data_IF_391378678148
#
_entry.id   IF_391378678148
#
_cell.length_a   1.000
_cell.length_b   1.000
_cell.length_c   1.000
_cell.angle_alpha   90.00
_cell.angle_beta   90.00
_cell.angle_gamma   90.00
#
_symmetry.space_group_name_H-M   'P 1'
#
loop_
_entity.id
_entity.type
_entity.pdbx_description
1 polymer ?
#
# COMPACT_ATOMS: atom_id res chain seq x y z
N UNK A 1 3.84 -18.97 1.55
CA UNK A 1 3.37 -19.26 0.19
C UNK A 1 2.96 -18.70 -0.50
N UNK A 2 3.56 -17.93 -1.70
CA UNK A 2 3.03 -17.00 -2.62
C UNK A 2 1.81 -17.32 -2.69
N UNK A 3 0.94 -15.98 -2.59
CA UNK A 3 -0.73 -15.68 -2.35
C UNK A 3 -0.67 -14.85 -3.83
N UNK A 4 -0.12 -13.99 -4.33
CA UNK A 4 -0.65 -13.05 -5.23
C UNK A 4 0.43 -12.44 -6.06
N UNK A 5 0.01 -12.60 -7.18
CA UNK A 5 1.00 -12.19 -8.56
C UNK A 5 0.42 -10.58 -8.94
N UNK A 6 1.53 -9.48 -9.04
CA UNK A 6 1.48 -8.13 -9.27
C UNK A 6 1.76 -8.20 -10.32
N UNK A 7 0.86 -7.65 -12.04
CA UNK A 7 1.56 -7.93 -12.74
C UNK A 7 1.66 -6.13 -12.68
N UNK A 8 2.75 -5.69 -13.51
CA UNK A 8 2.85 -4.29 -13.93
C UNK A 8 2.17 -4.02 -15.39
N UNK A 9 1.86 -3.69 -16.25
CA UNK A 9 1.28 -3.65 -17.90
C UNK A 9 2.29 -2.74 -18.09
N UNK A 10 2.74 -1.78 -17.99
CA UNK A 10 3.67 -0.75 -18.81
C UNK A 10 4.66 0.05 -17.64
N UNK A 11 5.93 0.24 -18.47
CA UNK A 11 6.92 1.00 -17.80
C UNK A 11 6.15 2.25 -16.59
N UNK A 12 5.14 2.76 -17.26
CA UNK A 12 4.47 4.07 -17.09
C UNK A 12 3.07 3.44 -16.15
N UNK A 13 3.07 2.31 -16.14
CA UNK A 13 1.70 2.44 -14.76
C UNK A 13 2.03 3.35 -13.56
N UNK A 14 0.66 2.96 -13.11
CA UNK A 14 0.93 4.26 -11.80
C UNK A 14 1.04 3.19 -11.02
N UNK A 15 1.35 3.89 -9.71
CA UNK A 15 2.05 3.64 -8.62
C UNK A 15 1.06 3.57 -7.48
N UNK A 16 1.37 2.69 -6.93
CA UNK A 16 -0.19 2.69 -5.75
C UNK A 16 0.59 2.38 -4.17
N UNK A 17 1.77 2.56 -4.18
CA UNK A 17 2.34 2.40 -2.82
C UNK A 17 3.06 3.38 -2.06
N UNK A 18 4.26 3.44 -1.34
CA UNK A 18 5.73 4.91 -0.89
C UNK A 18 6.34 4.78 -2.43
N UNK A 19 6.24 4.14 -3.46
CA UNK A 19 7.38 4.22 -4.40
C UNK A 19 6.77 5.38 -5.35
N UNK A 20 7.45 5.86 -5.87
CA UNK A 20 7.18 6.74 -7.14
C UNK A 20 7.91 5.95 -8.73
N UNK A 21 7.19 6.32 -9.60
CA UNK A 21 7.29 5.67 -10.80
C UNK A 21 7.71 6.89 -11.64
N UNK A 22 9.35 6.99 -12.11
CA UNK A 22 10.00 8.03 -13.11
C UNK A 22 9.70 7.80 -14.38
N UNK A 23 9.33 6.55 -14.49
CA UNK A 23 9.18 6.44 -16.54
C UNK A 23 7.99 6.89 -16.83
N UNK A 24 8.54 7.57 -18.48
CA UNK A 24 8.05 8.29 -19.44
C UNK A 24 7.46 7.80 -20.35
N UNK A 25 8.28 6.93 -20.89
CA UNK A 25 8.22 6.22 -21.97
C UNK A 25 7.40 4.96 -22.00
N UNK A 26 6.22 4.88 -22.40
CA UNK A 26 5.60 3.43 -22.77
C UNK A 26 6.63 2.80 -23.42
N UNK A 27 5.92 1.26 -22.70
CA UNK A 27 6.52 -0.28 -22.83
C UNK A 27 6.26 -0.59 -21.93
N UNK A 28 4.45 -1.24 -23.09
CA UNK A 28 4.05 -2.36 -22.53
C UNK A 28 4.44 -3.66 -22.40
N UNK A 29 4.20 -4.63 -21.18
CA UNK A 29 4.72 -6.40 -21.59
C UNK A 29 4.17 -6.99 -22.03
N UNK A 30 4.64 -7.32 -22.87
CA UNK A 30 4.37 -8.42 -24.26
C UNK A 30 3.85 -9.04 -23.68
N UNK A 31 3.14 -9.57 -25.00
CA UNK A 31 1.78 -10.18 -24.96
C UNK A 31 1.47 -11.60 -24.79
N UNK A 32 3.09 -12.09 -25.02
CA UNK A 32 3.72 -13.59 -24.83
C UNK A 32 4.27 -13.70 -23.35
N UNK A 33 4.61 -12.78 -22.76
CA UNK A 33 5.01 -12.73 -21.42
C UNK A 33 3.75 -12.54 -20.26
N UNK A 34 2.69 -11.68 -20.53
CA UNK A 34 1.51 -11.51 -20.06
C UNK A 34 1.20 -12.74 -20.30
N UNK A 35 0.81 -13.13 -21.00
CA UNK A 35 -0.09 -14.68 -21.07
C UNK A 35 0.57 -15.64 -20.25
N UNK A 36 2.29 -15.81 -20.32
CA UNK A 36 2.87 -16.87 -19.47
C UNK A 36 2.79 -16.67 -17.76
N UNK A 37 2.34 -15.27 -17.59
CA UNK A 37 2.50 -14.76 -16.20
C UNK A 37 1.06 -15.00 -16.04
N UNK A 38 0.11 -14.86 -16.63
CA UNK A 38 -1.45 -15.63 -16.39
C UNK A 38 -1.33 -17.26 -15.91
N UNK A 39 -0.41 -17.74 -16.70
CA UNK A 39 -0.46 -19.05 -17.01
C UNK A 39 0.19 -19.81 -15.69
N UNK A 40 1.11 -18.74 -15.25
CA UNK A 40 2.02 -19.02 -14.36
C UNK A 40 1.40 -18.82 -12.86
N UNK A 41 0.41 -18.13 -12.82
CA UNK A 41 -0.10 -17.31 -11.55
C UNK A 41 -1.40 -18.62 -11.46
N UNK A 42 -1.80 -18.66 -12.37
CA UNK A 42 -2.86 -20.16 -12.49
C UNK A 42 -1.98 -21.53 -11.74
N UNK A 43 -1.11 -21.54 -12.51
CA UNK A 43 -0.20 -22.99 -11.94
C UNK A 43 -0.11 -22.85 -10.45
N UNK A 44 0.43 -21.79 -10.04
CA UNK A 44 0.69 -21.50 -8.36
C UNK A 44 -0.67 -20.86 -7.66
N UNK A 45 -1.94 -21.03 -8.05
CA UNK A 45 -3.12 -20.78 -7.64
C UNK A 45 -2.66 -19.14 -6.92
N UNK A 46 -2.09 -18.23 -7.57
CA UNK A 46 -2.24 -16.76 -7.24
C UNK A 46 -3.45 -15.87 -7.10
N UNK A 47 -3.64 -15.08 -6.84
CA UNK A 47 -4.60 -14.08 -7.40
C UNK A 47 -3.50 -12.72 -8.15
N UNK A 48 -4.57 -12.27 -9.10
CA UNK A 48 -3.41 -11.42 -10.44
C UNK A 48 -4.22 -10.17 -9.68
N UNK A 49 -2.97 -8.87 -9.81
CA UNK A 49 -3.51 -7.88 -9.93
C UNK A 49 -2.50 -6.88 -10.58
N UNK A 50 -3.54 -6.35 -12.02
CA UNK A 50 -2.76 -5.57 -12.88
C UNK A 50 -2.93 -4.11 -12.34
N UNK A 51 -1.61 -3.56 -12.61
CA UNK A 51 -1.23 -2.27 -12.73
C UNK A 51 -0.91 -1.85 -14.11
N UNK A 52 -2.20 -0.51 -14.20
CA UNK A 52 -2.50 -0.07 -15.40
C UNK A 52 -1.55 1.10 -15.84
N UNK A 53 -1.09 1.67 -16.96
CA UNK A 53 -1.25 2.60 -17.75
C UNK A 53 -2.20 4.09 -17.76
N UNK A 54 -2.33 4.78 -17.99
CA UNK A 54 -2.90 5.93 -18.20
C UNK A 54 -3.90 5.66 -19.43
N UNK A 55 -3.34 5.13 -20.52
CA UNK A 55 -3.76 5.12 -21.79
C UNK A 55 -4.59 3.73 -21.78
N UNK A 56 -5.61 4.04 -22.98
CA UNK A 56 -6.27 2.77 -23.08
C UNK A 56 -5.66 1.43 -23.90
N UNK A 57 -5.34 0.36 -22.87
CA UNK A 57 -5.03 -1.03 -23.55
C UNK A 57 -5.32 -1.07 -25.04
N UNK A 58 -4.60 -1.73 -26.03
CA UNK A 58 -5.28 -2.64 -26.65
C UNK A 58 -5.49 -3.77 -26.92
N UNK A 59 -6.76 -4.24 -27.45
CA UNK A 59 -8.23 -4.99 -27.36
C UNK A 59 -7.30 -5.99 -27.34
N UNK A 60 -6.79 -7.07 -27.92
CA UNK A 60 -5.61 -7.55 -27.32
C UNK A 60 -5.04 -8.03 -26.20
N UNK A 61 -5.02 -7.23 -25.86
CA UNK A 61 -4.48 -7.70 -23.89
C UNK A 61 -5.31 -7.35 -23.05
N UNK A 62 -6.64 -6.67 -23.57
CA UNK A 62 -7.93 -6.18 -22.79
C UNK A 62 -8.72 -8.16 -22.43
N UNK A 63 -8.48 -8.91 -23.95
CA UNK A 63 -9.01 -10.28 -23.98
C UNK A 63 -8.47 -11.03 -23.14
N UNK A 64 -6.74 -10.93 -23.22
CA UNK A 64 -6.41 -12.06 -22.39
C UNK A 64 -6.39 -11.66 -21.13
N UNK A 65 -6.78 -10.70 -20.87
CA UNK A 65 -6.57 -10.31 -19.36
C UNK A 65 -8.03 -10.45 -18.47
N UNK A 66 -9.26 -10.35 -19.41
CA UNK A 66 -10.85 -10.55 -19.08
C UNK A 66 -11.15 -12.24 -19.10
N UNK A 67 -9.88 -13.18 -19.38
CA UNK A 67 -9.87 -15.12 -19.25
C UNK A 67 -9.45 -15.24 -17.56
N UNK A 68 -9.43 -14.49 -16.65
CA UNK A 68 -9.18 -14.33 -15.23
C UNK A 68 -9.61 -13.59 -13.98
N UNK A 69 -10.31 -14.07 -13.49
CA UNK A 69 -10.31 -12.60 -12.14
C UNK A 69 -9.23 -12.32 -11.46
N UNK A 70 -9.43 -10.94 -11.62
CA UNK A 70 -7.97 -10.30 -11.01
C UNK A 70 -8.87 -8.69 -10.27
N UNK A 71 -7.76 -8.02 -9.55
CA UNK A 71 -7.92 -6.78 -9.39
C UNK A 71 -7.39 -5.87 -10.16
N UNK A 72 -8.41 -4.55 -10.68
CA UNK A 72 -7.42 -3.73 -11.38
C UNK A 72 -6.96 -2.54 -10.31
N UNK A 73 -5.96 -2.36 -10.94
CA UNK A 73 -5.29 -0.69 -10.05
C UNK A 73 -5.12 0.61 -11.10
N UNK A 74 -6.04 1.14 -10.94
CA UNK A 74 -5.86 2.43 -12.10
C UNK A 74 -5.92 3.90 -11.84
N UNK A 75 -5.30 4.58 -12.23
CA UNK A 75 -5.11 5.97 -12.22
C UNK A 75 -6.26 6.78 -11.87
N UNK A 76 -7.06 7.78 -11.43
CA UNK A 76 -8.23 8.55 -11.38
C UNK A 76 -7.90 9.02 -13.17
N UNK A 77 -6.49 9.05 -13.40
CA UNK A 77 -6.32 9.91 -14.74
C UNK A 77 -6.73 8.69 -16.06
N UNK A 78 -6.81 7.85 -15.87
CA UNK A 78 -6.96 6.46 -16.78
C UNK A 78 -7.82 6.61 -17.59
N UNK A 79 -7.34 7.14 -18.93
CA UNK A 79 -8.23 7.15 -20.81
C UNK A 79 -9.47 6.28 -20.53
N UNK A 80 -9.52 5.08 -20.19
CA UNK A 80 -10.73 4.20 -20.64
C UNK A 80 -11.58 4.25 -19.60
N UNK A 81 -13.04 5.03 -19.84
CA UNK A 81 -13.83 4.91 -19.40
C UNK A 81 -14.58 3.65 -18.68
N UNK A 82 -14.39 3.12 -19.48
CA UNK A 82 -15.07 1.38 -18.53
C UNK A 82 -14.18 1.06 -17.63
N UNK A 83 -12.91 1.32 -17.99
CA UNK A 83 -12.01 0.71 -16.51
C UNK A 83 -12.44 1.27 -15.65
N UNK A 84 -12.15 2.95 -15.54
CA UNK A 84 -12.85 3.54 -14.73
C UNK A 84 -14.12 3.33 -13.93
N UNK A 85 -15.22 2.65 -14.46
CA UNK A 85 -16.01 2.64 -13.81
C UNK A 85 -15.94 1.69 -13.06
N UNK A 86 -15.12 0.40 -13.01
CA UNK A 86 -15.58 -1.44 -12.82
C UNK A 86 -14.04 -1.13 -12.36
N UNK A 87 -13.32 -0.41 -12.35
CA UNK A 87 -12.12 -0.70 -11.13
C UNK A 87 -11.96 -0.83 -9.68
N UNK A 88 -10.94 -2.02 -8.68
CA UNK A 88 -11.20 -2.19 -7.79
C UNK A 88 -10.46 -1.40 -7.09
N UNK A 89 -9.36 -0.75 -7.63
CA UNK A 89 -8.65 0.45 -6.86
C UNK A 89 -8.60 1.51 -7.88
N UNK A 90 -8.75 2.58 -7.65
CA UNK A 90 -8.70 4.13 -8.23
C UNK A 90 -7.43 4.74 -7.23
N UNK A 91 -6.41 5.49 -8.32
CA UNK A 91 -5.51 5.83 -7.28
C UNK A 91 -5.29 7.30 -7.96
N UNK A 92 -5.12 7.93 -6.68
CA UNK A 92 -5.05 9.72 -7.04
C UNK A 92 -3.50 10.07 -6.66
N UNK A 93 -2.70 10.45 -7.63
CA UNK A 93 -1.61 11.19 -7.54
C UNK A 93 -1.00 12.44 -6.49
N UNK A 94 -2.31 12.86 -6.59
CA UNK A 94 -2.63 14.12 -5.46
C UNK A 94 -3.94 14.67 -5.22
N UNK A 95 -4.13 15.56 -4.50
CA UNK A 95 -5.42 16.21 -4.64
C UNK A 95 -6.39 16.89 -5.41
N UNK A 96 -5.51 16.56 -6.98
CA UNK A 96 -6.30 16.95 -7.78
C UNK A 96 -7.76 16.68 -8.15
N UNK A 97 -8.58 17.18 -8.73
CA UNK A 97 -9.88 16.42 -9.49
C UNK A 97 -11.00 15.92 -8.79
N UNK A 98 -10.39 15.60 -7.24
CA UNK A 98 -11.02 14.66 -6.19
C UNK A 98 -12.54 15.22 -5.68
N UNK A 99 -12.71 16.56 -5.96
CA UNK A 99 -13.73 17.39 -6.16
C UNK A 99 -14.88 16.90 -7.03
N UNK A 100 -14.43 16.65 -8.09
CA UNK A 100 -15.09 16.72 -9.43
C UNK A 100 -15.53 14.99 -9.57
N UNK A 101 -14.37 13.80 -9.19
CA UNK A 101 -14.54 13.01 -8.96
C UNK A 101 -15.90 12.08 -8.42
N UNK A 102 -16.72 10.77 -9.27
CA UNK A 102 -17.88 10.47 -8.99
C UNK A 102 -17.27 9.36 -8.20
N UNK A 103 -17.23 9.27 -7.11
CA UNK A 103 -17.07 8.26 -5.72
C UNK A 103 -17.99 7.48 -5.84
N UNK A 104 -18.21 6.01 -5.68
CA UNK A 104 -18.82 5.27 -5.72
C UNK A 104 -18.76 4.59 -4.34
N UNK A 105 -19.76 4.00 -3.86
CA UNK A 105 -20.09 3.85 -2.30
C UNK A 105 -19.51 2.56 -2.16
N UNK A 106 -19.42 1.65 -2.56
CA UNK A 106 -18.26 0.31 -2.89
C UNK A 106 -16.95 0.50 -3.03
N UNK A 107 -16.72 1.54 -3.69
CA UNK A 107 -15.25 1.66 -4.40
C UNK A 107 -14.29 1.97 -3.24
N UNK A 108 -12.64 1.77 -3.19
CA UNK A 108 -11.49 1.77 -2.45
C UNK A 108 -10.75 2.88 -3.27
N UNK A 109 -11.12 3.83 -2.70
CA UNK A 109 -10.18 4.65 -3.08
C UNK A 109 -8.41 4.92 -2.22
N UNK A 110 -7.45 5.04 -3.14
CA UNK A 110 -6.21 5.01 -2.83
C UNK A 110 -5.37 6.57 -2.88
N UNK A 111 -5.42 7.56 -2.24
CA UNK A 111 -4.44 9.12 -2.45
C UNK A 111 -2.70 8.63 -1.96
N UNK A 112 -2.31 8.54 -2.80
CA UNK A 112 -1.02 9.35 -2.85
C UNK A 112 -0.27 10.85 -2.46
N UNK A 113 0.22 11.39 -1.71
CA UNK A 113 0.32 12.40 -1.31
C UNK A 113 2.18 12.49 -0.55
N UNK A 114 2.73 13.77 -0.69
CA UNK A 114 3.91 13.73 -0.21
C UNK A 114 3.56 14.39 1.65
N UNK A 115 4.03 14.26 2.34
CA UNK A 115 3.84 13.87 3.78
C UNK A 115 3.28 16.00 3.89
N UNK A 116 4.33 16.95 2.91
CA UNK A 116 3.56 18.44 2.91
C UNK A 116 2.31 18.89 2.42
N UNK A 117 1.62 17.72 1.10
CA UNK A 117 0.40 18.48 0.98
C UNK A 117 -0.56 17.73 1.76
N UNK A 118 -0.41 17.01 2.29
CA UNK A 118 -1.24 15.78 3.22
C UNK A 118 -1.24 16.90 4.60
N UNK A 119 -0.17 17.49 5.22
CA UNK A 119 -0.49 18.36 5.98
C UNK A 119 -1.23 19.70 6.34
N UNK A 120 -1.03 20.39 4.86
CA UNK A 120 -2.56 21.47 4.29
C UNK A 120 -3.19 20.61 3.52
N UNK A 121 -4.01 19.40 3.06
CA UNK A 121 -4.51 19.33 2.46
C UNK A 121 -5.26 18.19 3.23
N UNK A 122 -5.23 17.30 4.02
CA UNK A 122 -6.12 16.25 4.89
C UNK A 122 -7.66 16.71 4.95
N UNK A 123 -7.62 17.91 4.99
CA UNK A 123 -9.18 18.12 4.96
C UNK A 123 -10.05 17.80 3.22
N UNK A 124 -9.23 17.13 2.39
CA UNK A 124 -10.13 17.17 1.83
C UNK A 124 -10.53 15.44 1.43
N UNK A 125 -10.23 15.18 2.46
CA UNK A 125 -10.61 13.46 2.53
C UNK A 125 -12.01 13.33 3.32
N UNK A 126 -12.38 14.59 3.42
CA UNK A 126 -13.70 14.68 4.05
C UNK A 126 -15.05 14.11 2.74
N UNK A 127 -14.66 14.74 1.86
CA UNK A 127 -15.35 13.85 0.71
C UNK A 127 -15.35 11.97 0.11
N UNK A 128 -13.96 11.67 -0.27
CA UNK A 128 -14.28 10.76 -0.25
C UNK A 128 -14.40 9.94 0.51
N UNK A 129 -14.68 9.93 2.36
CA UNK A 129 -14.95 9.64 3.19
C UNK A 129 -16.19 9.28 3.04
N UNK A 130 -16.96 10.35 3.09
CA UNK A 130 -18.51 10.70 3.19
C UNK A 130 -18.60 9.78 1.81
N UNK A 131 -18.14 9.36 0.54
CA UNK A 131 -18.98 8.92 -0.42
C UNK A 131 -18.31 7.83 -0.59
N UNK A 132 -17.26 6.81 -0.78
CA UNK A 132 -16.34 5.88 -0.51
C UNK A 132 -16.16 4.82 0.51
N UNK A 133 -16.31 3.55 -0.28
CA UNK A 133 -16.36 2.40 1.10
C UNK A 133 -15.49 2.24 2.04
N UNK A 134 -13.96 2.69 1.23
CA UNK A 134 -12.55 3.03 1.87
C UNK A 134 -12.06 3.68 1.18
N UNK A 135 -11.01 4.30 1.80
CA UNK A 135 -9.73 5.85 1.60
C UNK A 135 -8.52 5.11 2.56
N UNK A 136 -7.97 4.82 1.16
CA UNK A 136 -6.36 4.40 1.62
C UNK A 136 -5.72 5.86 1.33
N UNK A 137 -4.58 6.26 2.38
CA UNK A 137 -3.57 7.45 2.27
C UNK A 137 -2.38 7.05 2.63
N UNK A 138 -1.58 7.26 1.34
CA UNK A 138 0.06 6.67 1.20
C UNK A 138 0.96 7.57 1.46
N UNK A 139 1.48 8.31 2.22
CA UNK A 139 3.03 9.13 2.34
C UNK A 139 3.84 8.83 1.81
N UNK A 140 4.37 9.56 0.24
CA UNK A 140 4.87 8.65 -0.26
C UNK A 140 6.82 8.68 -0.04
N UNK A 141 7.13 10.19 1.19
CA UNK A 141 8.20 10.82 1.74
C UNK A 141 8.23 10.28 3.13
N UNK A 142 8.02 9.45 3.61
CA UNK A 142 7.74 9.14 4.70
C UNK A 142 9.15 9.07 5.73
N UNK A 143 10.12 9.01 4.87
CA UNK A 143 11.39 8.86 5.48
C UNK A 143 12.09 10.29 5.55
N UNK A 144 11.40 11.25 4.88
CA UNK A 144 11.68 12.51 5.69
C UNK A 144 11.15 13.34 6.53
N UNK A 145 10.23 12.59 7.49
CA UNK A 145 9.46 12.85 8.73
C UNK A 145 10.72 12.96 9.79
N UNK A 146 10.69 14.17 10.48
CA UNK A 146 11.28 14.80 11.68
C UNK A 146 10.29 14.77 12.89
N UNK A 147 10.92 15.35 14.06
CA UNK A 147 10.13 15.12 15.29
C UNK A 147 9.26 16.43 15.70
N UNK A 148 9.42 17.36 14.55
CA UNK A 148 8.40 18.63 14.63
C UNK A 148 7.33 17.76 13.68
N UNK A 149 7.09 16.81 12.59
CA UNK A 149 6.44 16.54 12.10
C UNK A 149 5.61 15.19 12.54
N UNK A 150 6.25 14.89 13.57
CA UNK A 150 5.12 13.98 14.44
C UNK A 150 4.41 14.81 15.14
N UNK A 151 4.65 15.34 15.48
CA UNK A 151 3.52 16.07 16.71
C UNK A 151 2.59 16.87 15.75
N UNK A 152 2.55 17.60 14.19
CA UNK A 152 1.72 17.83 13.42
C UNK A 152 0.74 16.54 13.16
N UNK A 153 1.22 15.50 12.60
CA UNK A 153 0.50 14.20 12.23
C UNK A 153 -0.09 13.52 13.12
N UNK A 154 0.32 13.41 14.49
CA UNK A 154 -0.43 13.37 15.63
C UNK A 154 -1.92 14.10 15.80
N UNK A 155 -1.67 15.44 15.30
CA UNK A 155 -2.68 16.98 15.79
C UNK A 155 -3.69 16.57 14.35
N UNK A 156 -3.32 15.90 13.48
CA UNK A 156 -4.03 15.59 12.03
C UNK A 156 -4.86 14.79 12.17
N UNK A 157 -4.34 13.49 12.66
CA UNK A 157 -5.26 12.25 13.16
C UNK A 157 -6.09 12.80 14.18
N UNK A 158 -5.74 13.45 15.38
CA UNK A 158 -7.44 13.74 15.86
C UNK A 158 -7.84 14.35 15.27
N UNK A 159 -7.94 15.17 14.32
CA UNK A 159 -8.78 16.03 13.56
C UNK A 159 -9.39 14.97 12.61
N UNK A 160 -8.84 14.00 12.04
CA UNK A 160 -9.37 12.90 11.16
C UNK A 160 -10.05 12.28 12.16
N UNK A 161 -10.19 11.85 13.10
CA UNK A 161 -10.69 11.21 14.13
C UNK A 161 -11.97 11.42 14.74
N UNK A 162 -12.22 12.31 14.79
CA UNK A 162 -13.18 13.46 15.28
C UNK A 162 -14.47 13.13 14.27
N UNK A 163 -13.57 13.73 12.70
CA UNK A 163 -14.59 13.76 11.32
C UNK A 163 -15.11 11.90 11.26
N UNK A 164 -14.22 10.96 11.19
CA UNK A 164 -15.14 9.96 11.16
C UNK A 164 -15.94 9.08 12.17
N UNK A 165 -15.95 9.43 13.59
CA UNK A 165 -16.68 9.43 14.31
C UNK A 165 -17.94 10.20 14.55
N UNK A 166 -18.10 11.14 13.59
CA UNK A 166 -19.64 12.29 13.29
C UNK A 166 -19.76 11.63 12.08
N UNK A 167 -19.61 10.86 11.30
CA UNK A 167 -19.57 10.00 10.66
C UNK A 167 -20.50 8.54 10.84
N UNK A 168 -19.61 7.96 12.07
CA UNK A 168 -20.03 6.80 12.74
C UNK A 168 -21.77 7.11 13.31
N UNK A 169 -21.51 8.48 13.68
CA UNK A 169 -22.84 8.72 14.51
C UNK A 169 -23.84 8.92 13.04
N UNK A 170 -23.65 8.75 12.25
CA UNK A 170 -24.86 9.14 11.16
C UNK A 170 -25.25 7.94 10.51
N UNK A 171 -24.69 6.90 11.14
CA UNK A 171 -25.17 5.79 10.41
C UNK A 171 -24.17 5.31 9.23
N UNK A 172 -22.98 6.28 8.68
CA UNK A 172 -21.52 5.41 8.13
C UNK A 172 -20.91 4.91 8.44
N UNK A 173 -19.93 4.15 8.12
CA UNK A 173 -19.02 3.45 8.94
C UNK A 173 -17.75 3.23 7.40
N UNK A 174 -17.39 4.36 7.10
CA UNK A 174 -16.47 4.54 6.15
C UNK A 174 -14.70 3.56 6.46
N UNK A 175 -14.15 3.22 5.87
CA UNK A 175 -12.73 3.06 6.03
C UNK A 175 -11.63 3.66 5.80
N UNK A 176 -10.90 4.23 6.95
CA UNK A 176 -9.63 4.94 6.51
C UNK A 176 -8.54 4.40 7.13
N UNK A 177 -7.41 3.98 6.49
CA UNK A 177 -6.37 3.36 6.21
C UNK A 177 -5.27 3.33 8.08
N UNK A 178 -5.22 4.75 7.86
CA UNK A 178 -5.02 5.79 8.96
C UNK A 178 -5.46 5.64 10.52
N UNK A 179 -6.66 5.14 10.52
CA UNK A 179 -7.43 4.77 11.78
C UNK A 179 -8.20 3.77 12.01
N UNK A 180 -8.62 2.87 10.85
CA UNK A 180 -9.77 2.02 11.10
C UNK A 180 -9.10 1.19 10.78
N UNK A 181 -8.18 0.27 9.96
CA UNK A 181 -6.94 -0.92 9.87
C UNK A 181 -6.96 -1.23 11.40
N UNK A 182 -6.28 -0.73 12.21
CA UNK A 182 -5.84 -1.15 13.63
C UNK A 182 -7.05 -1.87 14.30
N UNK A 183 -8.20 -0.88 14.07
CA UNK A 183 -9.27 -1.37 14.95
C UNK A 183 -10.26 -3.09 14.32
N UNK A 184 -9.15 -2.97 13.03
CA UNK A 184 -10.41 -4.26 11.93
C UNK A 184 -9.07 -5.06 12.02
N UNK A 185 -7.91 -5.03 12.13
CA UNK A 185 -7.28 -5.97 12.15
C UNK A 185 -6.64 -6.75 13.22
N UNK A 186 -6.94 -8.11 13.26
CA UNK A 186 -6.24 -8.95 14.53
C UNK A 186 -4.56 -9.90 14.44
N UNK A 187 -3.98 -9.48 13.40
CA UNK A 187 -2.28 -9.58 12.81
C UNK A 187 -1.98 -8.58 12.11
N UNK A 188 -0.90 -8.81 11.77
CA UNK A 188 -0.24 -7.88 10.54
C UNK A 188 -0.70 -8.43 9.54
N UNK A 189 -1.07 -7.12 8.77
CA UNK A 189 -1.75 -7.39 7.14
C UNK A 189 -1.23 -6.46 6.38
N UNK A 190 0.64 -6.37 6.46
CA UNK A 190 1.27 -5.95 5.13
C UNK A 190 1.32 -6.79 3.98
N UNK A 191 2.28 -5.75 2.81
CA UNK A 191 2.18 -6.41 1.50
C UNK A 191 3.17 -8.06 1.60
N UNK A 192 3.57 -8.41 2.02
CA UNK A 192 4.52 -9.07 2.49
C UNK A 192 5.85 -9.74 0.82
N UNK A 193 5.56 -8.83 0.22
CA UNK A 193 6.67 -8.63 -1.09
C UNK A 193 7.55 -9.63 -0.39
N UNK A 194 8.46 -10.18 -1.61
CA UNK A 194 9.69 -11.38 -1.70
C UNK A 194 9.23 -12.30 -0.82
N UNK A 195 7.94 -13.37 -0.17
CA UNK A 195 7.42 -14.01 0.57
C UNK A 195 5.70 -14.33 0.17
N UNK A 196 4.79 -13.39 0.00
CA UNK A 196 2.96 -14.09 -0.50
C UNK A 196 3.41 -12.98 -1.98
N UNK A 197 3.61 -12.01 -1.90
CA UNK A 197 3.63 -11.39 -3.18
C UNK A 197 5.20 -11.12 -4.12
N UNK A 198 4.92 -11.26 -5.69
CA UNK A 198 6.01 -10.90 -6.36
C UNK A 198 5.23 -9.79 -7.63
N UNK A 199 6.24 -9.54 -8.64
CA UNK A 199 5.74 -8.56 -9.40
C UNK A 199 6.31 -9.17 -10.91
N UNK A 200 5.65 -9.10 -11.68
CA UNK A 200 5.94 -9.53 -12.80
C UNK A 200 5.66 -7.91 -13.77
N UNK A 201 6.88 -7.65 -14.28
CA UNK A 201 7.34 -6.46 -15.02
C UNK A 201 7.14 -6.47 -16.19
N UNK A 202 7.31 -5.45 -17.04
CA UNK A 202 7.47 -5.28 -18.50
C UNK A 202 9.04 -5.29 -19.45
N UNK A 203 9.36 -6.17 -18.61
CA UNK A 203 10.53 -6.86 -19.15
C UNK A 203 10.70 -8.63 -19.14
N UNK A 204 9.21 -8.77 -18.64
CA UNK A 204 9.44 -10.33 -18.43
C UNK A 204 10.03 -11.10 -17.37
N UNK A 205 10.74 -10.08 -16.61
CA UNK A 205 11.27 -10.65 -15.01
C UNK A 205 10.58 -10.44 -13.86
N UNK A 206 10.63 -11.09 -12.90
CA UNK A 206 10.23 -11.02 -11.49
C UNK A 206 11.02 -10.30 -10.73
N UNK A 207 10.48 -9.61 -9.90
CA UNK A 207 10.75 -8.69 -8.38
C UNK A 207 10.06 -8.48 -7.70
N UNK A 208 11.04 -8.19 -6.25
CA UNK A 208 9.78 -8.68 -4.97
C UNK A 208 8.90 -7.61 -4.90
N UNK A 209 8.49 -6.61 -5.48
CA UNK A 209 7.45 -5.70 -5.62
C UNK A 209 7.88 -4.52 -6.77
N UNK A 210 7.21 -3.75 -7.16
CA UNK A 210 7.30 -3.06 -8.45
C UNK A 210 8.03 -1.62 -8.43
N UNK A 211 8.46 -1.24 -6.44
CA UNK A 211 9.84 -0.26 -6.25
C UNK A 211 10.81 -0.84 -6.83
N UNK A 212 11.30 -2.05 -6.83
CA UNK A 212 12.25 -2.64 -7.16
C UNK A 212 12.43 -2.86 -8.72
N UNK A 213 11.72 -3.07 -9.46
CA UNK A 213 11.56 -2.94 -11.11
C UNK A 213 12.07 -1.26 -11.37
N UNK A 214 11.17 -0.66 -10.70
CA UNK A 214 11.21 1.27 -11.00
C UNK A 214 12.46 1.89 -10.50
N UNK A 215 13.27 1.36 -9.54
CA UNK A 215 14.52 2.07 -8.88
C UNK A 215 15.85 1.95 -9.99
N UNK A 216 16.37 3.32 -9.74
CA UNK A 216 17.61 2.84 -10.89
C UNK A 216 18.46 2.28 -10.83
N UNK A 217 19.22 2.15 -12.20
CA UNK A 217 20.74 1.38 -12.27
C UNK A 217 21.50 1.80 -11.79
N UNK A 218 21.42 2.92 -11.07
CA UNK A 218 22.43 3.85 -10.51
C UNK A 218 22.31 3.31 -8.54
N UNK A 219 20.91 2.92 -8.73
CA UNK A 219 20.44 3.24 -6.88
C UNK A 219 21.35 1.91 -6.29
N UNK A 220 21.87 2.60 -4.90
CA UNK A 220 22.37 1.64 -4.20
C UNK A 220 22.02 1.54 -2.74
N UNK A 221 21.45 0.76 -2.03
CA UNK A 221 20.54 0.96 -0.81
C UNK A 221 21.81 0.01 0.00
N UNK A 222 22.98 -0.24 0.17
CA UNK A 222 24.22 -1.03 1.22
C UNK A 222 24.17 -2.72 0.81
N UNK A 223 23.26 -3.45 0.08
CA UNK A 223 23.09 -4.50 -0.14
C UNK A 223 23.40 -4.62 -1.73
N UNK A 224 24.21 -3.74 -2.41
CA UNK A 224 23.89 -3.37 -3.74
C UNK A 224 23.23 -2.89 -4.36
N UNK A 225 22.71 -3.08 -5.58
CA UNK A 225 21.78 -2.47 -6.84
C UNK A 225 20.61 -2.91 -5.93
N UNK A 226 19.29 -1.24 -6.01
CA UNK A 226 18.15 -1.70 -5.55
C UNK A 226 17.27 -2.31 -6.79
N UNK A 227 17.61 -2.28 -7.81
CA UNK A 227 17.36 -2.96 -8.99
C UNK A 227 18.00 -3.81 -9.15
N UNK A 228 16.95 -5.09 -8.77
CA UNK A 228 17.60 -6.66 -9.36
C UNK A 228 16.27 -7.27 -9.68
N UNK A 229 16.42 -8.16 -10.42
CA UNK A 229 15.12 -9.41 -10.44
C UNK A 229 15.64 -10.56 -9.66
N UNK A 230 14.67 -11.02 -9.60
CA UNK A 230 14.26 -12.32 -8.73
C UNK A 230 13.79 -13.85 -9.62
N UNK A 231 14.20 -13.25 -11.08
CA UNK A 231 14.16 -14.68 -11.23
C UNK A 231 13.13 -14.02 -12.93
N UNK A 232 12.87 -14.96 -13.95
CA UNK A 232 12.24 -14.85 -15.28
C UNK A 232 11.23 -15.72 -15.34
N UNK A 233 9.79 -16.06 -16.65
CA UNK A 233 9.09 -17.27 -16.50
C UNK A 233 9.96 -18.09 -17.12
N UNK A 234 11.16 -18.16 -17.35
CA UNK A 234 11.68 -19.62 -18.08
C UNK A 234 12.51 -20.00 -16.98
N UNK A 235 13.07 -19.05 -16.10
CA UNK A 235 13.60 -19.86 -15.08
C UNK A 235 13.29 -19.70 -13.93
N UNK A 236 12.23 -19.26 -13.53
CA UNK A 236 11.40 -19.57 -12.20
C UNK A 236 12.02 -18.31 -11.24
N UNK A 237 12.05 -18.16 -10.06
CA UNK A 237 12.18 -17.99 -8.71
C UNK A 237 12.98 -18.08 -7.86
N UNK A 238 14.58 -16.89 -8.07
CA UNK A 238 15.25 -16.84 -7.54
C UNK A 238 15.59 -15.65 -6.52
N UNK A 239 14.49 -15.79 -5.02
CA UNK A 239 14.74 -14.72 -4.09
C UNK A 239 15.57 -15.50 -3.02
N UNK A 240 16.64 -14.73 -3.08
CA UNK A 240 18.22 -14.74 -2.13
C UNK A 240 17.59 -14.26 -0.86
N UNK A 241 17.76 -15.32 -0.01
CA UNK A 241 17.36 -15.34 1.38
C UNK A 241 16.09 -15.21 1.56
N UNK A 242 14.93 -16.04 1.21
CA UNK A 242 13.61 -15.86 1.48
C UNK A 242 13.12 -15.93 2.44
N UNK A 243 13.77 -16.10 3.94
CA UNK A 243 13.72 -16.49 5.18
C UNK A 243 13.40 -14.88 5.63
N UNK A 244 14.25 -13.91 5.27
CA UNK A 244 14.23 -12.30 5.59
C UNK A 244 13.27 -11.40 5.63
N UNK A 245 12.27 -11.74 4.18
CA UNK A 245 11.11 -11.24 3.74
C UNK A 245 9.96 -11.39 4.72
N UNK A 246 10.28 -12.76 5.61
CA UNK A 246 8.95 -13.10 6.68
C UNK A 246 8.85 -12.28 7.83
N UNK A 247 7.76 -12.12 8.29
CA UNK A 247 7.40 -11.29 9.33
C UNK A 247 8.20 -12.21 10.58
N UNK A 248 8.40 -13.31 10.76
CA UNK A 248 8.83 -14.38 11.60
C UNK A 248 10.47 -13.83 11.49
N UNK A 249 11.22 -13.69 10.39
CA UNK A 249 12.11 -12.96 10.74
C UNK A 249 12.44 -11.48 10.76
N UNK A 250 11.58 -10.73 10.96
CA UNK A 250 11.70 -9.19 11.29
C UNK A 250 11.27 -9.30 12.73
N UNK A 251 12.81 -8.90 13.96
CA UNK A 251 12.75 -9.11 14.92
C UNK A 251 12.13 -8.20 16.07
N UNK A 252 12.00 -7.09 15.22
CA UNK A 252 10.68 -5.80 15.63
C UNK A 252 9.65 -6.31 15.47
N UNK A 253 9.10 -6.21 14.23
CA UNK A 253 7.68 -6.25 13.85
C UNK A 253 7.37 -7.63 14.49
N UNK A 254 7.58 -8.64 14.42
CA UNK A 254 6.76 -9.83 14.57
C UNK A 254 6.39 -10.00 16.36
N UNK A 255 6.83 -8.88 17.57
CA UNK A 255 6.37 -8.86 18.57
C UNK A 255 5.47 -7.12 18.41
N UNK A 256 5.58 -6.91 17.76
CA UNK A 256 4.74 -5.74 17.44
C UNK A 256 3.20 -5.88 16.97
N UNK A 257 2.32 -4.87 17.71
CA UNK A 257 0.80 -5.18 17.70
C UNK A 257 0.02 -4.24 16.77
N UNK A 258 1.14 -2.58 16.10
CA UNK A 258 0.39 -2.11 14.48
C UNK A 258 0.43 -2.68 13.19
N UNK A 259 -0.88 -3.22 13.76
CA UNK A 259 -1.10 -4.52 12.60
C UNK A 259 -1.98 -4.07 11.41
N UNK A 260 -1.43 -2.54 11.27
CA UNK A 260 -2.24 -1.96 10.24
C UNK A 260 -0.13 -1.54 9.45
N UNK A 261 0.32 -0.94 10.07
CA UNK A 261 1.56 -0.48 9.45
C UNK A 261 1.72 -1.34 7.91
N UNK A 262 2.42 -0.74 7.36
CA UNK A 262 2.86 -1.20 5.68
C UNK A 262 3.90 -2.25 5.98
N UNK A 263 4.98 -1.83 6.41
CA UNK A 263 6.09 -2.97 6.93
C UNK A 263 6.88 -2.77 5.51
N UNK A 264 7.35 -1.65 4.59
CA UNK A 264 7.33 -1.49 3.48
C UNK A 264 8.79 -2.23 3.46
N UNK A 265 9.13 -3.48 2.78
CA UNK A 265 10.09 -3.69 2.39
C UNK A 265 11.37 -3.15 1.29
N UNK A 266 10.75 -2.54 0.44
CA UNK A 266 11.56 -1.45 0.02
C UNK A 266 11.74 -0.26 0.78
N UNK A 267 10.60 0.62 1.83
CA UNK A 267 11.65 1.54 2.16
C UNK A 267 12.48 0.97 3.36
N UNK A 268 12.65 -0.45 4.06
CA UNK A 268 13.34 -0.80 5.28
C UNK A 268 14.64 -0.68 4.28
N UNK A 269 14.81 -1.43 3.40
CA UNK A 269 16.03 -1.56 2.60
C UNK A 269 16.82 -0.03 2.21
N UNK A 270 15.89 0.87 2.10
CA UNK A 270 16.52 2.38 1.30
C UNK A 270 16.45 2.92 2.84
N UNK A 271 15.93 3.14 3.86
CA UNK A 271 16.56 3.85 5.38
C UNK A 271 17.44 3.26 6.22
N UNK A 272 17.62 1.68 5.96
CA UNK A 272 18.90 0.84 6.68
C UNK A 272 19.17 0.08 6.31
N UNK A 273 19.34 -0.33 5.01
CA UNK A 273 20.05 -1.15 4.26
C UNK A 273 19.60 -2.47 5.00
N UNK A 274 18.54 -3.00 5.37
CA UNK A 274 18.21 -4.17 5.65
C UNK A 274 16.44 -4.32 5.31
N UNK A 275 16.04 -5.58 4.47
CA UNK A 275 14.94 -5.70 4.46
C UNK A 275 13.84 -6.27 5.22
N UNK A 276 14.07 -6.38 6.15
CA UNK A 276 13.21 -7.06 7.12
C UNK A 276 13.29 -5.67 8.70
N UNK A 277 13.89 -4.58 8.47
CA UNK A 277 13.65 -3.56 10.01
C UNK A 277 13.56 -2.11 9.35
N UNK A 278 12.12 -2.05 9.79
CA UNK A 278 11.94 -0.60 9.08
C UNK A 278 12.91 0.55 10.02
N UNK A 279 12.82 1.60 9.26
CA UNK A 279 13.41 2.86 10.08
C UNK A 279 12.37 3.05 11.49
N UNK A 280 12.90 4.35 11.62
CA UNK A 280 12.63 4.72 13.20
C UNK A 280 11.01 5.65 12.46
N UNK A 281 11.68 6.64 11.45
CA UNK A 281 10.33 7.02 10.86
C UNK A 281 8.47 6.23 10.85
N UNK A 282 8.99 5.18 10.02
CA UNK A 282 7.90 4.02 9.62
C UNK A 282 7.50 3.46 11.42
N UNK A 283 8.04 3.36 11.90
CA UNK A 283 7.86 2.98 13.34
C UNK A 283 6.80 3.97 14.16
N UNK A 284 7.53 5.04 14.08
CA UNK A 284 6.52 6.11 14.87
C UNK A 284 5.18 6.36 14.05
N UNK A 285 5.53 6.73 12.96
CA UNK A 285 3.74 7.14 12.18
C UNK A 285 3.09 5.88 12.84
N UNK A 286 3.36 4.53 12.37
CA UNK A 286 2.81 3.57 12.45
C UNK A 286 2.13 3.40 13.75
N UNK A 287 2.62 4.13 15.09
CA UNK A 287 2.21 4.09 16.17
C UNK A 287 1.26 5.06 17.11
N UNK A 288 1.52 6.15 15.76
CA UNK A 288 0.74 7.61 16.27
C UNK A 288 -0.68 6.86 15.47
N UNK A 289 -0.58 6.16 14.28
CA UNK A 289 -1.77 5.94 13.23
C UNK A 289 -2.36 4.78 14.58
N UNK A 290 -2.00 4.16 15.41
CA UNK A 290 -1.96 3.15 16.32
C UNK A 290 -2.57 3.64 17.29
N UNK A 291 -2.27 4.56 18.12
CA UNK A 291 -2.71 5.43 19.12
C UNK A 291 -4.06 5.86 18.66
N UNK A 292 -4.33 6.63 17.64
CA UNK A 292 -5.17 7.39 17.36
C UNK A 292 -6.56 6.66 16.84
N UNK A 293 -6.07 5.23 16.54
CA UNK A 293 -6.93 4.29 16.03
C UNK A 293 -7.80 3.70 17.68
N UNK A 294 -6.76 3.54 18.69
CA UNK A 294 -7.10 3.32 20.04
C UNK A 294 -8.68 4.36 20.62
N UNK A 295 -8.18 5.67 20.65
CA UNK A 295 -8.56 6.56 20.94
C UNK A 295 -9.75 7.32 20.02
N UNK A 296 -9.77 6.64 18.92
CA UNK A 296 -11.18 6.56 18.42
C UNK A 296 -12.09 5.26 18.46
N UNK A 297 -11.80 3.99 18.62
CA UNK A 297 -12.45 3.04 19.02
C UNK A 297 -13.23 3.44 20.62
N UNK A 298 -12.36 4.28 21.20
CA UNK A 298 -13.07 4.40 22.80
C UNK A 298 -14.30 5.43 22.78
N UNK A 299 -13.56 6.75 21.91
CA UNK A 299 -14.51 7.76 21.73
C UNK A 299 -16.12 6.90 20.69
N UNK A 300 -16.18 6.04 19.95
CA UNK A 300 -17.35 5.64 19.31
C UNK A 300 -17.99 4.59 19.96
N UNK A 301 -17.17 3.90 20.67
CA UNK A 301 -18.10 2.91 22.12
C UNK A 301 -18.69 4.03 23.01
N UNK A 302 -18.59 5.13 23.53
CA UNK A 302 -19.22 6.20 24.10
C UNK A 302 -20.51 6.26 23.80
N UNK A 303 -20.80 5.74 22.33
CA UNK A 303 -22.02 6.39 21.68
C UNK A 303 -22.80 4.54 21.32
N UNK A 304 -22.24 3.37 21.44
CA UNK A 304 -23.18 2.52 21.10
C UNK A 304 -22.33 1.13 21.11
N UNK A 305 -22.46 -0.08 20.82
CA UNK A 305 -21.55 -0.92 20.74
C UNK A 305 -21.06 -1.36 19.78
N UNK A 306 -19.54 -0.91 19.58
CA UNK A 306 -18.66 -1.37 18.40
C UNK A 306 -17.51 -2.27 18.65
N UNK A 307 -17.15 -3.17 18.05
CA UNK A 307 -15.76 -3.98 17.76
C UNK A 307 -15.78 -4.56 18.92
N UNK A 308 -16.95 -5.10 20.02
CA UNK A 308 -16.43 -5.13 21.46
C UNK A 308 -15.32 -6.15 21.56
N UNK A 309 -15.21 -6.79 21.11
CA UNK A 309 -14.34 -8.09 21.02
C UNK A 309 -12.63 -7.30 20.57
N UNK A 310 -12.47 -6.35 20.43
CA UNK A 310 -10.60 -5.43 20.24
C UNK A 310 -10.92 -4.67 21.29
N UNK A 311 -9.34 -5.47 21.50
CA UNK A 311 -8.54 -4.56 22.41
C UNK A 311 -7.31 -3.71 21.84
N UNK A 312 -7.35 -2.20 22.00
CA UNK A 312 -5.85 -2.09 21.80
C UNK A 312 -5.44 -1.86 22.82
N UNK A 313 -4.01 -1.61 23.45
CA UNK A 313 -3.54 -1.60 24.74
C UNK A 313 -2.85 -0.51 24.61
N UNK A 314 -2.68 0.31 26.01
CA UNK A 314 -1.97 1.29 25.49
C UNK A 314 -0.69 0.72 25.86
N UNK A 315 0.57 2.00 25.15
CA UNK A 315 2.05 1.65 25.13
C UNK A 315 2.55 3.13 25.74
N UNK A 316 3.88 3.18 25.93
CA UNK A 316 4.75 3.95 26.37
C UNK A 316 5.69 4.39 25.13
N UNK A 317 5.98 3.96 23.81
CA UNK A 317 6.51 4.09 22.74
C UNK A 317 6.17 4.19 22.04
N UNK A 318 6.96 4.65 20.51
CA UNK A 318 6.31 4.83 19.39
C UNK A 318 7.25 4.27 18.26
N UNK A 319 8.61 4.10 18.97
CA UNK A 319 9.72 3.35 18.32
C UNK A 319 9.27 1.97 19.19
N UNK A 320 9.27 0.44 18.81
CA UNK A 320 9.52 -0.20 18.97
C UNK A 320 11.42 -0.90 19.38
N UNK A 321 12.16 0.19 18.81
CA UNK A 321 13.75 -0.66 18.77
C UNK A 321 13.99 -0.05 19.72
N UNK A 322 13.35 0.99 21.05
CA UNK A 322 13.69 1.77 22.45
C UNK A 322 13.42 0.51 23.46
N UNK A 323 12.52 0.25 22.91
CA UNK A 323 11.83 -0.94 24.06
C UNK A 323 12.20 -2.52 23.59
N UNK A 324 13.64 -2.43 22.55
CA UNK A 324 13.74 -4.10 22.14
C UNK A 324 14.26 -5.34 23.28
N UNK A 325 14.97 -4.54 24.24
CA UNK A 325 15.31 -5.25 25.34
C UNK A 325 13.53 -6.32 26.49
N UNK A 326 12.74 -5.36 26.05
CA UNK A 326 11.89 -6.32 26.34
C UNK A 326 10.83 -7.32 26.29
N UNK A 327 11.19 -8.08 25.15
CA UNK A 327 10.51 -8.44 23.97
C UNK A 327 11.02 -9.34 23.67
#
# INVERSE_FOLDING_TARGET
MLQYLIIQLDDTSVSYCHYENPKEKFKLIGLEDLKAGILFAMKKNLMIQFVYPNYELPQEYKDVIHTIDHTDIISSLCEDNTLQANANVVVFEDYTGMDIYGFKEDSVCLIRTSKNDFFERYLFLQRPLAMAARVNVVITDIETLKESDFERYKKILEVLSEKLEALYLKGKSPQLNLLTDRMMLSKMNNCNAGFENITLAPDGKFYVCPAFYLASDEEDYGLGKSKFSIGNLNEGLDIKNPQLYKLSHAPICRNCDAYQCKRCIWLNRKTTFEVNTPSHEQCVVSHLERNASRELLHNIRKHGEFLSNIDIKEIKYLDPFDVRKEW
#
